data_IF_021524102544
#
_entry.id   IF_021524102544
#
_cell.length_a   1.000
_cell.length_b   1.000
_cell.length_c   1.000
_cell.angle_alpha   90.00
_cell.angle_beta   90.00
_cell.angle_gamma   90.00
#
_symmetry.space_group_name_H-M   'P 1'
#
loop_
_entity.id
_entity.type
_entity.pdbx_description
1 polymer ?
#
# COMPACT_ATOMS: atom_id res chain seq x y z
N UNK A 1 -13.09 17.94 30.73
CA UNK A 1 -12.85 18.17 29.36
C UNK A 1 -12.28 17.35 28.69
N UNK A 2 -12.86 16.98 27.49
CA UNK A 2 -12.23 15.77 26.92
C UNK A 2 -10.78 15.52 26.19
N UNK A 3 -10.09 15.02 26.85
CA UNK A 3 -8.71 14.78 26.28
C UNK A 3 -8.63 14.12 24.71
N UNK A 4 -8.57 15.18 24.00
CA UNK A 4 -8.37 14.82 22.33
C UNK A 4 -7.67 13.71 22.38
N UNK A 5 -7.60 12.71 21.84
CA UNK A 5 -6.41 11.64 21.30
C UNK A 5 -5.16 12.60 21.00
N UNK A 6 -4.39 12.24 21.34
CA UNK A 6 -3.08 12.29 20.88
C UNK A 6 -3.24 11.77 19.79
N UNK A 7 -2.36 11.97 18.78
CA UNK A 7 -2.23 11.71 17.35
C UNK A 7 -1.80 10.15 17.52
N UNK A 8 -2.20 9.20 16.49
CA UNK A 8 -1.52 8.29 16.76
C UNK A 8 0.10 7.86 16.10
N UNK A 9 0.38 8.54 15.58
CA UNK A 9 1.01 9.03 14.56
C UNK A 9 2.29 9.70 15.01
N UNK A 10 3.66 9.41 14.69
CA UNK A 10 4.83 10.25 15.13
C UNK A 10 5.03 11.41 13.95
N UNK A 11 5.35 12.30 14.27
CA UNK A 11 5.64 13.55 13.22
C UNK A 11 7.08 13.49 12.44
N UNK A 12 7.26 13.60 11.49
CA UNK A 12 8.40 14.32 10.40
C UNK A 12 9.73 14.18 11.59
N UNK A 13 9.31 15.50 12.60
CA UNK A 13 10.18 16.19 12.88
C UNK A 13 10.84 15.18 14.20
N UNK A 14 10.32 14.07 14.61
CA UNK A 14 10.47 12.94 15.60
C UNK A 14 11.71 12.41 14.76
N UNK A 15 11.38 12.06 13.76
CA UNK A 15 12.66 11.29 12.98
C UNK A 15 13.41 11.87 12.84
N UNK A 16 13.73 13.10 12.63
CA UNK A 16 14.75 13.99 12.10
C UNK A 16 15.31 14.72 12.81
N UNK A 17 14.91 14.53 14.72
CA UNK A 17 15.47 15.07 15.67
C UNK A 17 16.15 13.66 15.80
N UNK A 18 15.96 12.73 15.98
CA UNK A 18 16.56 11.37 16.30
C UNK A 18 17.99 11.45 15.06
N UNK A 19 17.34 11.57 14.19
CA UNK A 19 18.81 11.45 13.00
C UNK A 19 19.49 12.40 12.79
N UNK A 20 19.32 13.83 13.59
CA UNK A 20 20.34 14.50 13.63
C UNK A 20 21.14 14.21 15.10
N UNK A 21 20.72 13.80 15.50
CA UNK A 21 21.58 13.15 17.20
C UNK A 21 22.32 11.91 16.85
N UNK A 22 21.70 11.08 16.17
CA UNK A 22 22.82 9.98 15.93
C UNK A 22 24.01 10.49 14.92
N UNK A 23 23.94 11.48 14.09
CA UNK A 23 24.99 12.18 13.14
C UNK A 23 25.61 13.36 14.36
N UNK A 24 25.74 13.68 15.42
CA UNK A 24 26.37 13.91 16.63
C UNK A 24 25.31 15.85 16.03
N UNK A 25 24.84 16.37 15.46
CA UNK A 25 24.59 17.99 15.25
C UNK A 25 22.84 18.14 15.77
N UNK A 26 22.85 17.68 16.98
CA UNK A 26 21.74 18.08 17.76
C UNK A 26 20.89 19.55 17.27
N UNK A 27 21.88 19.76 16.96
CA UNK A 27 22.05 22.10 16.92
C UNK A 27 21.27 22.21 15.37
N UNK A 28 21.26 21.02 14.36
CA UNK A 28 21.10 21.02 12.76
C UNK A 28 21.76 21.86 12.39
N UNK A 29 23.10 22.57 12.66
CA UNK A 29 23.75 23.32 11.82
C UNK A 29 24.56 23.31 10.82
N UNK A 30 24.59 21.29 10.82
CA UNK A 30 25.36 20.90 9.27
C UNK A 30 24.21 20.21 8.88
N UNK A 31 23.55 19.41 9.17
CA UNK A 31 21.92 18.71 9.13
C UNK A 31 20.91 19.08 9.09
N UNK A 32 20.76 20.68 8.15
CA UNK A 32 19.16 21.27 8.42
C UNK A 32 18.17 20.34 7.50
N UNK A 33 16.80 20.59 7.74
CA UNK A 33 15.73 19.98 7.37
C UNK A 33 15.49 20.22 5.92
N UNK A 34 16.27 20.89 5.27
CA UNK A 34 16.07 21.52 4.09
C UNK A 34 16.77 19.67 3.31
N UNK A 35 17.91 19.68 3.97
CA UNK A 35 19.27 18.68 3.61
C UNK A 35 18.46 17.01 3.65
N UNK A 36 17.74 16.94 5.02
CA UNK A 36 17.31 15.77 5.53
C UNK A 36 15.78 15.19 5.40
N UNK A 37 15.06 16.37 5.07
CA UNK A 37 13.89 15.78 4.54
C UNK A 37 13.79 15.11 3.18
N UNK A 38 14.62 15.80 1.74
CA UNK A 38 14.98 14.55 0.74
C UNK A 38 15.25 13.21 1.01
N UNK A 39 16.01 12.76 2.17
CA UNK A 39 16.85 11.89 3.06
C UNK A 39 15.43 10.65 3.59
N UNK A 40 14.71 11.65 4.56
CA UNK A 40 13.71 11.16 4.96
C UNK A 40 12.37 10.23 4.51
N UNK A 41 12.32 10.82 3.11
CA UNK A 41 11.14 10.89 2.30
C UNK A 41 11.96 9.37 1.41
N UNK A 42 13.04 9.41 0.66
CA UNK A 42 13.58 8.07 0.55
C UNK A 42 13.90 7.04 1.06
N UNK A 43 14.04 7.22 2.52
CA UNK A 43 13.83 5.83 3.73
C UNK A 43 12.34 5.67 3.70
N UNK A 44 11.62 6.52 3.86
CA UNK A 44 10.04 6.57 3.73
C UNK A 44 9.42 6.07 2.49
N UNK A 45 10.10 5.97 1.15
CA UNK A 45 9.07 5.23 0.28
C UNK A 45 9.77 3.69 0.16
N UNK A 46 10.89 3.79 0.69
CA UNK A 46 12.28 2.64 0.72
C UNK A 46 11.08 1.14 1.70
N UNK A 47 10.97 2.12 3.13
CA UNK A 47 10.23 0.99 3.56
C UNK A 47 8.74 0.99 3.69
N UNK A 48 8.16 1.47 2.54
CA UNK A 48 6.73 1.28 2.47
C UNK A 48 7.31 0.45 1.14
N UNK A 49 8.03 -0.13 0.34
CA UNK A 49 8.14 -0.93 -0.40
C UNK A 49 8.77 -2.52 0.19
N UNK A 50 9.50 -2.41 1.32
CA UNK A 50 10.43 -3.30 1.89
C UNK A 50 8.77 -4.35 2.78
N UNK A 51 7.79 -3.06 3.54
CA UNK A 51 6.53 -3.49 4.17
C UNK A 51 5.83 -3.87 3.32
N UNK A 52 5.32 -3.79 2.17
CA UNK A 52 4.69 -4.28 0.58
C UNK A 52 5.03 -6.00 0.56
N UNK A 53 6.46 -6.04 0.32
CA UNK A 53 6.73 -7.00 -0.08
C UNK A 53 6.42 -8.15 1.11
N UNK A 54 6.83 -7.63 2.07
CA UNK A 54 6.72 -8.24 3.25
C UNK A 54 4.69 -8.61 3.33
N UNK A 55 3.66 -8.43 2.19
CA UNK A 55 2.60 -8.46 2.50
C UNK A 55 2.00 -7.33 3.35
N UNK A 56 2.48 -6.92 3.67
CA UNK A 56 1.86 -5.56 4.31
C UNK A 56 1.56 -3.77 3.85
N UNK A 57 0.15 -4.16 3.89
CA UNK A 57 -0.15 -3.24 3.27
C UNK A 57 -0.62 -1.87 4.37
N UNK A 58 0.04 -0.26 4.07
CA UNK A 58 -0.06 0.20 5.26
C UNK A 58 -0.58 1.49 5.19
N UNK A 59 -1.37 1.58 4.16
CA UNK A 59 -1.91 2.78 3.74
C UNK A 59 -3.04 2.35 2.80
N UNK A 60 -4.47 1.49 2.87
CA UNK A 60 -5.30 1.30 1.84
C UNK A 60 -6.55 2.59 2.20
N UNK A 61 -7.11 2.69 0.64
CA UNK A 61 -8.28 3.43 0.37
C UNK A 61 -9.04 2.72 -0.47
N UNK A 62 -10.40 3.27 -0.57
CA UNK A 62 -11.18 2.80 -1.33
C UNK A 62 -11.74 4.34 -2.13
N UNK A 63 -11.92 3.94 -3.54
CA UNK A 63 -12.90 4.95 -4.38
C UNK A 63 -13.47 4.04 -5.41
N UNK A 64 -14.58 5.05 -5.47
CA UNK A 64 -16.02 4.71 -6.82
C UNK A 64 -15.71 5.25 -7.92
N UNK A 65 -15.40 4.17 -8.60
CA UNK A 65 -15.47 5.11 -10.11
C UNK A 65 -16.32 4.43 -11.16
N UNK A 66 -17.28 5.46 -11.76
CA UNK A 66 -17.86 4.87 -12.88
C UNK A 66 -17.84 5.10 -14.18
N UNK A 67 -17.92 4.10 -14.79
CA UNK A 67 -17.98 3.73 -16.61
C UNK A 67 -18.93 3.83 -16.82
N UNK A 68 -19.16 4.66 -17.73
CA UNK A 68 -20.03 5.10 -19.02
C UNK A 68 -19.79 3.70 -20.08
N UNK A 69 -21.16 3.77 -20.85
CA UNK A 69 -20.94 2.77 -22.32
C UNK A 69 -20.48 3.91 -22.93
N UNK A 70 -19.20 3.55 -23.90
CA UNK A 70 -19.79 4.33 -25.20
C UNK A 70 -20.95 4.47 -26.21
N UNK A 71 -21.13 5.63 -26.30
CA UNK A 71 -22.51 5.85 -27.59
C UNK A 71 -22.34 5.14 -28.63
N UNK A 72 -20.89 4.51 -29.13
CA UNK A 72 -20.77 4.21 -30.63
C UNK A 72 -20.60 2.12 -29.91
N UNK A 73 -19.97 1.90 -29.30
CA UNK A 73 -19.72 0.52 -28.85
C UNK A 73 -20.85 -0.11 -28.59
N UNK A 74 -21.27 0.71 -27.41
CA UNK A 74 -22.53 0.47 -26.31
C UNK A 74 -21.72 -0.67 -25.16
N UNK A 75 -20.20 -0.38 -25.04
CA UNK A 75 -19.49 -1.30 -23.96
C UNK A 75 -18.97 -0.25 -22.76
N UNK A 76 -18.59 -0.26 -21.78
CA UNK A 76 -17.82 0.49 -20.99
C UNK A 76 -16.47 0.22 -20.93
N UNK A 77 -15.53 1.07 -21.10
CA UNK A 77 -14.16 1.36 -21.03
C UNK A 77 -13.04 0.15 -21.06
N UNK A 78 -12.62 -0.59 -21.04
CA UNK A 78 -11.95 -2.23 -21.13
C UNK A 78 -10.88 -1.63 -20.40
N UNK A 79 -10.66 -0.62 -20.14
CA UNK A 79 -8.91 -0.07 -19.63
C UNK A 79 -9.35 1.25 -18.25
N UNK A 80 -8.77 0.55 -17.17
CA UNK A 80 -8.78 1.66 -16.67
C UNK A 80 -7.21 2.45 -16.25
N UNK A 81 -6.69 3.88 -17.00
CA UNK A 81 -5.29 4.01 -16.37
C UNK A 81 -5.10 5.29 -15.69
N UNK A 82 -3.94 5.97 -15.69
CA UNK A 82 -3.71 7.43 -15.39
C UNK A 82 -4.47 8.23 -16.44
N UNK A 83 -4.51 8.15 -17.61
CA UNK A 83 -4.90 9.11 -18.71
C UNK A 83 -6.61 8.39 -19.09
N UNK A 84 -7.28 7.71 -18.18
CA UNK A 84 -8.25 7.37 -18.96
C UNK A 84 -9.74 8.00 -18.26
N UNK A 85 -10.92 7.53 -19.17
CA UNK A 85 -11.87 8.29 -18.01
C UNK A 85 -13.06 7.40 -17.48
N UNK A 86 -13.35 6.87 -16.36
CA UNK A 86 -12.57 7.61 -15.43
C UNK A 86 -11.16 7.39 -15.12
N UNK A 87 -10.07 7.99 -14.80
CA UNK A 87 -9.14 7.87 -14.08
C UNK A 87 -8.67 7.04 -12.76
N UNK A 88 -7.41 6.47 -12.97
CA UNK A 88 -7.03 5.73 -12.19
C UNK A 88 -6.87 6.33 -11.00
N UNK A 89 -6.72 6.60 -9.37
CA UNK A 89 -6.14 7.68 -8.50
C UNK A 89 -4.96 7.53 -8.95
N UNK A 90 -4.59 8.84 -8.65
CA UNK A 90 -2.83 9.21 -9.28
C UNK A 90 -2.25 8.90 -7.79
N UNK A 91 -2.60 8.20 -6.32
CA UNK A 91 -1.69 8.04 -5.99
C UNK A 91 -1.49 6.25 -5.68
N UNK A 92 -2.75 5.54 -6.64
CA UNK A 92 -2.75 4.25 -6.99
C UNK A 92 -1.31 3.21 -6.87
N UNK A 93 -0.82 2.69 -6.14
CA UNK A 93 0.32 2.00 -6.04
C UNK A 93 -0.18 0.83 -6.61
N UNK A 94 -0.84 0.10 -6.11
CA UNK A 94 -1.12 -1.44 -6.58
C UNK A 94 -2.62 -1.51 -5.49
N UNK A 95 -3.95 -2.00 -7.33
CA UNK A 95 -4.98 -2.81 -6.64
C UNK A 95 -5.26 -3.78 -5.84
N UNK A 96 -5.59 -4.08 -4.29
CA UNK A 96 -5.96 -5.19 -3.85
C UNK A 96 -7.15 -6.03 -4.22
N UNK A 97 -8.32 -5.62 -4.31
CA UNK A 97 -9.98 -5.62 -5.05
C UNK A 97 -10.78 -4.87 -5.79
N UNK A 98 -11.31 -5.54 -6.49
CA UNK A 98 -12.39 -4.22 -7.12
C UNK A 98 -13.87 -5.16 -6.77
N UNK A 99 -14.93 -4.47 -6.64
CA UNK A 99 -16.39 -4.75 -7.06
C UNK A 99 -16.78 -3.76 -8.02
N UNK A 100 -17.80 -4.41 -8.65
CA UNK A 100 -18.86 -3.97 -9.28
C UNK A 100 -20.21 -4.17 -8.96
N UNK A 101 -21.11 -3.12 -9.36
CA UNK A 101 -22.39 -2.65 -9.00
C UNK A 101 -23.10 -2.01 -10.37
N UNK A 102 -24.47 -2.07 -10.79
CA UNK A 102 -24.99 -1.34 -11.78
C UNK A 102 -25.09 -0.06 -11.24
N UNK A 103 -24.75 0.89 -12.26
CA UNK A 103 -24.93 2.34 -11.48
C UNK A 103 -26.44 2.85 -11.50
N UNK A 104 -27.18 2.31 -12.19
CA UNK A 104 -28.26 2.83 -11.92
C UNK A 104 -29.09 2.34 -10.71
N UNK A 105 -28.05 1.27 -9.63
CA UNK A 105 -28.95 0.76 -8.63
C UNK A 105 -27.78 1.19 -7.85
N UNK A 106 -28.15 2.43 -7.20
CA UNK A 106 -27.24 2.67 -5.87
C UNK A 106 -27.60 2.04 -4.75
N UNK A 107 -28.91 1.47 -4.45
CA UNK A 107 -29.25 0.32 -3.32
C UNK A 107 -28.46 -1.23 -3.63
N UNK A 108 -28.23 -1.49 -4.50
CA UNK A 108 -27.49 -2.80 -4.70
C UNK A 108 -26.17 -3.08 -3.77
N UNK A 109 -25.80 -3.97 -3.04
CA UNK A 109 -24.87 -4.38 -2.74
C UNK A 109 -23.48 -4.76 -4.15
N UNK A 110 -22.47 -4.41 -3.48
CA UNK A 110 -21.50 -4.24 -4.63
C UNK A 110 -21.33 -5.71 -4.47
N UNK A 111 -20.67 -6.31 -5.98
CA UNK A 111 -19.94 -7.50 -6.01
C UNK A 111 -18.92 -7.53 -6.40
N UNK A 112 -17.96 -8.72 -5.67
CA UNK A 112 -16.71 -9.03 -5.78
C UNK A 112 -15.99 -9.36 -7.19
N UNK A 113 -15.03 -8.63 -7.91
CA UNK A 113 -14.85 -9.41 -8.87
C UNK A 113 -13.58 -10.03 -8.80
N UNK A 114 -13.79 -10.91 -10.21
CA UNK A 114 -11.85 -11.87 -9.52
C UNK A 114 -10.92 -11.75 -10.34
N UNK A 115 -10.04 -11.73 -9.73
CA UNK A 115 -8.66 -11.14 -10.31
C UNK A 115 -7.88 -12.12 -11.42
N UNK A 116 -8.07 -11.68 -12.72
CA UNK A 116 -7.45 -12.56 -13.53
C UNK A 116 -5.74 -12.47 -13.44
N UNK A 117 -5.20 -14.05 -13.21
CA UNK A 117 -3.94 -14.09 -12.51
C UNK A 117 -3.43 -15.47 -13.79
N UNK A 118 -3.95 -15.52 -14.87
CA UNK A 118 -2.98 -16.42 -15.42
C UNK A 118 -2.72 -16.01 -16.78
N UNK A 119 -1.26 -16.56 -17.24
CA UNK A 119 -0.80 -15.86 -18.25
C UNK A 119 -1.10 -16.21 -19.66
N UNK A 120 -2.89 -15.90 -20.32
CA UNK A 120 -3.50 -15.74 -20.62
C UNK A 120 -3.93 -13.84 -21.05
N UNK A 121 -4.20 -13.70 -22.05
CA UNK A 121 -5.18 -12.41 -22.34
C UNK A 121 -6.14 -12.44 -22.28
N UNK A 122 -7.12 -11.26 -21.22
CA UNK A 122 -8.32 -11.47 -21.07
C UNK A 122 -8.82 -10.49 -22.13
N UNK A 123 -8.36 -10.16 -23.23
CA UNK A 123 -8.48 -9.45 -24.00
C UNK A 123 -9.69 -10.13 -24.88
N UNK A 124 -9.46 -11.54 -25.28
CA UNK A 124 -10.29 -12.68 -26.13
C UNK A 124 -11.82 -12.74 -25.49
N UNK A 125 -11.98 -12.39 -24.37
CA UNK A 125 -13.25 -12.76 -23.61
C UNK A 125 -14.38 -11.40 -24.08
N UNK A 126 -15.78 -12.46 -24.45
CA UNK A 126 -16.94 -11.67 -24.85
C UNK A 126 -17.41 -10.35 -23.74
N UNK A 127 -17.36 -9.37 -24.36
CA UNK A 127 -18.47 -8.18 -22.92
C UNK A 127 -19.86 -9.02 -22.48
N UNK A 128 -19.65 -8.51 -21.86
CA UNK A 128 -20.92 -9.13 -21.08
C UNK A 128 -22.07 -8.10 -20.26
N UNK A 129 -22.77 -8.74 -18.98
CA UNK A 129 -23.57 -7.40 -18.63
C UNK A 129 -23.02 -6.53 -17.88
N UNK A 130 -21.86 -7.12 -16.47
CA UNK A 130 -21.03 -6.81 -15.52
C UNK A 130 -19.71 -7.29 -15.94
N UNK A 131 -18.71 -6.91 -15.75
CA UNK A 131 -17.50 -6.81 -15.62
C UNK A 131 -17.05 -8.03 -15.63
N UNK A 132 -16.93 -8.82 -14.48
CA UNK A 132 -17.06 -9.83 -13.71
C UNK A 132 -14.87 -9.94 -13.10
N UNK A 133 -14.58 -9.61 -13.92
CA UNK A 133 -13.31 -9.94 -14.18
C UNK A 133 -12.54 -8.89 -14.18
N UNK A 134 -10.89 -8.81 -13.38
CA UNK A 134 -10.53 -7.32 -13.77
C UNK A 134 -8.80 -8.39 -13.76
N UNK A 135 -7.53 -7.47 -14.45
CA UNK A 135 -6.25 -7.85 -14.45
C UNK A 135 -5.41 -6.30 -14.17
N UNK A 136 -4.66 -6.57 -12.97
CA UNK A 136 -3.59 -5.67 -12.96
C UNK A 136 -2.84 -6.13 -13.72
N UNK A 137 -1.82 -4.95 -15.17
CA UNK A 137 -1.13 -5.36 -15.61
C UNK A 137 -0.74 -4.13 -16.32
N UNK A 138 0.72 -3.48 -16.48
CA UNK A 138 1.08 -2.74 -17.28
C UNK A 138 0.85 -0.58 -16.31
N UNK A 139 0.44 -1.47 -14.82
CA UNK A 139 0.05 -0.54 -14.29
C UNK A 139 -1.03 0.41 -14.92
N UNK A 140 -2.31 -0.15 -15.21
CA UNK A 140 -3.01 -0.29 -15.88
C UNK A 140 -4.61 -1.57 -14.96
N UNK A 141 -6.01 -0.90 -14.62
CA UNK A 141 -6.32 -2.59 -14.29
C UNK A 141 -7.34 -2.41 -15.78
N UNK A 142 -7.30 -3.83 -16.59
CA UNK A 142 -7.72 -4.25 -17.52
C UNK A 142 -8.91 -4.95 -17.26
N UNK A 143 -9.95 -4.91 -18.16
CA UNK A 143 -11.66 -5.07 -18.02
C UNK A 143 -11.75 -6.10 -18.83
N UNK A 144 -12.81 -6.73 -19.14
CA UNK A 144 -13.47 -7.01 -20.37
C UNK A 144 -14.67 -6.51 -20.86
N UNK A 145 -15.03 -5.20 -20.15
CA UNK A 145 -16.42 -4.85 -21.02
C UNK A 145 -17.32 -4.76 -20.80
N UNK A 146 -18.62 -3.81 -19.86
CA UNK A 146 -19.68 -4.23 -19.49
C UNK A 146 -20.72 -3.93 -20.76
N UNK A 147 -21.74 -4.27 -21.36
CA UNK A 147 -22.69 -3.71 -21.93
C UNK A 147 -23.58 -2.82 -21.23
N UNK A 148 -23.51 -2.83 -20.03
CA UNK A 148 -24.47 -1.11 -19.23
C UNK A 148 -23.56 -0.74 -18.33
N UNK A 149 -23.79 0.77 -17.89
CA UNK A 149 -23.15 1.81 -17.37
C UNK A 149 -23.03 0.74 -15.80
N UNK A 150 -21.69 0.87 -14.84
CA UNK A 150 -21.21 0.16 -13.85
C UNK A 150 -20.16 0.99 -12.90
N UNK A 151 -20.66 0.78 -11.85
CA UNK A 151 -19.67 1.43 -11.07
C UNK A 151 -18.49 0.54 -10.00
N UNK A 152 -17.53 0.64 -10.50
CA UNK A 152 -16.40 -0.44 -9.47
C UNK A 152 -15.81 0.53 -8.43
N UNK A 153 -16.13 -0.25 -7.39
CA UNK A 153 -15.53 0.22 -6.32
C UNK A 153 -14.04 -0.77 -6.26
N UNK A 154 -12.69 0.39 -6.11
CA UNK A 154 -11.46 0.06 -6.25
C UNK A 154 -10.81 -0.23 -4.66
N UNK A 155 -10.41 -1.05 -4.23
CA UNK A 155 -10.13 -1.25 -3.12
C UNK A 155 -7.91 -1.19 -3.51
N UNK A 156 -7.34 -0.25 -3.11
CA UNK A 156 -5.76 -0.01 -3.21
C UNK A 156 -5.28 0.26 -2.27
N UNK A 157 -3.77 0.06 -2.45
CA UNK A 157 -2.67 0.46 -1.84
C UNK A 157 -2.17 1.94 -2.08
N UNK A 158 -2.49 2.51 -1.33
CA UNK A 158 -2.04 4.16 -2.01
C UNK A 158 -0.47 4.45 -1.12
N UNK A 159 0.41 4.99 -2.37
CA UNK A 159 1.42 5.79 -1.84
C UNK A 159 1.38 6.68 -0.95
N UNK A 160 2.64 6.88 -0.07
CA UNK A 160 2.82 7.81 1.10
C UNK A 160 3.32 9.01 0.20
N UNK A 161 1.93 9.92 1.11
CA UNK A 161 2.48 11.52 0.77
C UNK A 161 3.97 12.17 0.81
N UNK A 162 4.66 12.23 0.28
CA UNK A 162 5.22 12.96 0.25
C UNK A 162 5.39 13.85 2.02
N UNK A 163 6.71 13.80 2.87
CA UNK A 163 6.71 14.64 4.18
C UNK A 163 7.38 15.97 3.59
N UNK A 164 6.70 17.53 3.55
CA UNK A 164 7.04 18.41 3.76
C UNK A 164 7.51 19.57 4.34
N UNK A 165 6.76 18.92 5.76
CA UNK A 165 7.53 19.49 7.03
C UNK A 165 7.51 19.06 8.49
N UNK A 166 7.90 19.35 9.23
CA UNK A 166 8.69 18.62 10.14
C UNK A 166 7.06 18.29 11.09
N UNK A 167 6.01 18.86 10.78
CA UNK A 167 4.91 18.54 11.82
C UNK A 167 3.73 17.69 10.90
N UNK A 168 4.29 16.91 9.46
CA UNK A 168 3.64 16.29 8.93
C UNK A 168 3.66 14.82 9.42
N UNK A 169 2.45 14.50 9.59
CA UNK A 169 2.53 12.61 10.41
C UNK A 169 2.85 11.59 9.49
N UNK A 170 3.82 10.70 9.85
CA UNK A 170 4.05 9.67 9.56
C UNK A 170 3.02 8.72 9.63
N UNK A 171 2.98 8.21 8.39
CA UNK A 171 1.23 7.50 7.89
C UNK A 171 1.35 5.91 8.85
N UNK A 172 3.16 5.51 8.43
CA UNK A 172 3.48 4.15 9.34
C UNK A 172 3.80 4.12 10.57
N UNK A 173 2.85 3.34 11.46
CA UNK A 173 2.59 3.74 13.09
C UNK A 173 4.56 2.90 13.90
N UNK A 174 5.01 3.37 14.61
CA UNK A 174 6.47 3.23 15.56
C UNK A 174 7.58 3.45 14.32
N UNK A 175 7.33 3.95 13.17
CA UNK A 175 8.78 3.55 12.12
C UNK A 175 9.08 4.95 12.05
N UNK A 176 9.51 5.77 13.39
CA UNK A 176 10.30 6.44 13.88
C UNK A 176 11.70 6.27 13.82
N UNK A 177 12.18 4.90 14.51
CA UNK A 177 13.59 4.26 14.37
C UNK A 177 14.19 4.22 13.06
N UNK A 178 13.36 2.90 12.57
CA UNK A 178 13.36 2.88 11.12
C UNK A 178 13.70 3.63 10.67
N UNK A 179 12.87 4.47 10.17
CA UNK A 179 13.36 6.09 9.46
C UNK A 179 14.51 6.90 10.07
N UNK A 180 14.59 7.43 10.89
CA UNK A 180 15.50 8.11 11.75
C UNK A 180 17.02 7.47 11.39
N UNK A 181 17.03 5.72 11.36
CA UNK A 181 18.45 5.38 11.07
C UNK A 181 18.79 4.90 9.83
N UNK A 182 18.14 4.74 9.20
CA UNK A 182 17.86 4.77 7.30
C UNK A 182 18.50 6.40 6.95
N UNK A 183 17.73 7.24 7.71
CA UNK A 183 17.92 8.70 7.17
C UNK A 183 19.58 9.32 7.50
N UNK A 184 19.93 8.46 8.83
CA UNK A 184 20.66 9.24 9.02
C UNK A 184 22.33 8.50 8.16
N UNK A 185 21.87 6.97 7.87
CA UNK A 185 22.28 6.52 7.20
C UNK A 185 23.12 6.71 6.16
N UNK A 186 21.87 7.52 5.54
CA UNK A 186 21.96 8.34 3.80
C UNK A 186 22.99 9.59 3.80
N UNK A 187 22.87 10.09 5.26
CA UNK A 187 23.01 11.05 5.32
C UNK A 187 25.28 11.17 6.10
N UNK A 188 25.04 10.20 6.40
CA UNK A 188 26.40 9.36 7.00
C UNK A 188 27.14 9.07 5.45
N UNK A 189 26.72 8.81 4.51
CA UNK A 189 26.94 8.52 3.00
C UNK A 189 27.25 9.13 2.50
N UNK A 190 26.17 10.98 2.00
CA UNK A 190 26.54 11.82 1.75
C UNK A 190 28.12 12.46 1.98
N UNK A 191 28.26 12.30 3.08
CA UNK A 191 29.16 12.87 3.86
C UNK A 191 30.66 11.91 3.87
N UNK A 192 30.88 11.02 3.36
CA UNK A 192 31.75 10.14 2.93
C UNK A 192 32.36 9.07 4.49
N UNK A 193 31.28 9.65 5.31
CA UNK A 193 31.27 8.76 6.37
C UNK A 193 30.85 6.94 6.62
N UNK A 194 31.24 6.31 5.66
CA UNK A 194 31.24 4.82 5.23
C UNK A 194 31.14 4.06 6.23
N UNK A 195 32.00 4.22 7.28
CA UNK A 195 31.63 3.00 8.49
C UNK A 195 30.37 3.53 9.15
N UNK A 196 30.03 4.62 9.75
CA UNK A 196 29.18 5.07 10.49
C UNK A 196 28.22 5.05 9.53
N UNK A 197 27.46 4.53 8.63
CA UNK A 197 26.68 4.61 7.85
C UNK A 197 26.09 3.10 7.28
N UNK A 198 27.42 2.49 7.41
CA UNK A 198 27.18 0.57 7.61
C UNK A 198 26.45 0.34 8.84
N UNK A 199 27.06 0.74 10.00
CA UNK A 199 27.10 0.48 11.05
C UNK A 199 25.29 1.16 11.11
N UNK A 200 24.51 2.49 11.16
CA UNK A 200 23.16 2.89 11.00
C UNK A 200 22.70 2.08 10.16
N UNK A 201 22.87 1.49 9.08
CA UNK A 201 22.11 0.99 7.81
C UNK A 201 21.63 -0.52 8.40
N UNK A 202 22.54 -1.33 9.10
CA UNK A 202 22.38 -2.52 9.57
C UNK A 202 21.43 -2.28 11.09
N UNK A 203 21.46 -1.13 11.80
CA UNK A 203 20.65 -0.97 12.95
C UNK A 203 18.90 -0.60 11.96
N UNK A 204 19.19 0.05 10.84
CA UNK A 204 17.88 0.42 10.74
C UNK A 204 17.43 -0.99 9.91
N UNK A 205 17.96 -1.75 9.11
CA UNK A 205 17.44 -3.05 9.08
C UNK A 205 16.70 -3.77 10.43
N UNK A 206 17.62 -4.33 11.36
CA UNK A 206 16.94 -4.59 12.67
C UNK A 206 15.80 -3.76 12.95
N UNK A 207 15.80 -2.37 12.75
CA UNK A 207 14.29 -2.07 13.02
C UNK A 207 13.27 -2.12 12.05
N UNK A 208 13.57 -2.20 11.04
CA UNK A 208 12.63 -2.36 10.03
C UNK A 208 11.93 -4.11 9.97
N UNK A 209 12.89 -5.04 10.30
CA UNK A 209 12.52 -6.49 10.52
C UNK A 209 11.18 -6.54 11.81
N UNK A 210 12.07 -5.75 13.00
CA UNK A 210 11.20 -6.09 14.09
C UNK A 210 9.82 -4.93 13.57
N UNK A 211 9.57 -3.74 13.25
CA UNK A 211 8.47 -3.46 12.47
C UNK A 211 7.56 -4.32 11.60
N UNK A 212 8.23 -5.16 10.58
CA UNK A 212 7.81 -6.03 10.03
C UNK A 212 6.80 -7.53 10.55
N UNK A 213 7.78 -7.65 11.91
CA UNK A 213 7.47 -8.51 12.83
C UNK A 213 6.07 -7.73 13.71
N UNK A 214 6.23 -7.13 13.74
CA UNK A 214 4.61 -6.62 14.76
C UNK A 214 3.35 -6.21 13.83
N UNK A 215 3.79 -5.86 12.29
CA UNK A 215 2.56 -6.05 11.67
C UNK A 215 2.09 -7.41 11.29
N UNK A 216 3.22 -8.47 11.17
CA UNK A 216 2.62 -9.53 10.88
C UNK A 216 2.08 -10.19 11.60
N UNK A 217 2.62 -10.04 12.96
CA UNK A 217 2.01 -11.15 14.23
C UNK A 217 0.73 -11.22 14.15
N UNK A 218 -0.57 -9.84 14.19
CA UNK A 218 -1.27 -10.12 14.34
C UNK A 218 -2.20 -10.96 13.34
N UNK A 219 -1.89 -10.89 12.58
CA UNK A 219 -2.25 -11.54 11.32
C UNK A 219 -2.08 -13.40 11.22
N UNK A 220 -0.63 -13.39 11.99
CA UNK A 220 -0.61 -14.79 11.86
C UNK A 220 -1.21 -15.49 13.50
N UNK A 221 -1.74 -15.01 14.32
CA UNK A 221 -2.72 -15.38 15.45
C UNK A 221 -4.11 -15.76 15.17
N UNK A 222 -3.94 -15.52 13.68
CA UNK A 222 -5.35 -15.86 13.00
C UNK A 222 -5.06 -17.06 12.29
N UNK A 223 -4.45 -17.69 13.54
CA UNK A 223 -3.86 -19.53 12.92
C UNK A 223 -4.73 -20.13 12.77
N UNK A 224 -4.66 -20.57 11.74
CA UNK A 224 -5.32 -21.68 10.89
C UNK A 224 -5.34 -22.97 12.39
N UNK A 225 -6.45 -22.98 12.95
CA UNK A 225 -6.61 -24.11 13.66
C UNK A 225 -6.35 -25.17 12.80
N UNK A 226 -5.57 -25.72 12.49
CA UNK A 226 -5.16 -27.40 11.81
C UNK A 226 -5.93 -27.82 12.34
N UNK A 227 -7.52 -27.74 11.68
CA UNK A 227 -8.41 -28.62 11.69
C UNK A 227 -7.74 -30.44 12.26
N UNK A 228 -8.10 -30.82 13.34
CA UNK A 228 -7.80 -32.15 13.60
C UNK A 228 -8.05 -32.37 12.76
N UNK A 229 -7.09 -33.67 12.72
CA UNK A 229 -7.24 -34.69 11.31
C UNK A 229 -8.47 -35.61 11.88
N UNK A 230 -9.45 -35.49 10.59
CA UNK A 230 -10.62 -35.76 10.92
C UNK A 230 -10.19 -37.20 10.78
N UNK A 231 -10.23 -37.93 12.21
CA UNK A 231 -10.27 -39.58 12.05
C UNK A 231 -11.29 -39.82 11.40
N UNK A 232 -10.34 -40.90 10.25
CA UNK A 232 -11.47 -41.66 9.08
C UNK A 232 -11.45 -42.81 10.10
N UNK A 233 -13.03 -42.80 10.59
CA UNK A 233 -13.26 -43.87 11.02
C UNK A 233 -13.18 -45.01 10.00
N UNK A 234 -12.65 -46.14 10.33
CA UNK A 234 -12.71 -47.08 9.51
C UNK A 234 -13.92 -47.99 9.74
N UNK A 235 -14.89 -47.56 9.06
CA UNK A 235 -16.34 -48.17 8.90
C UNK A 235 -15.46 -49.50 8.50
N UNK A 236 -15.42 -50.67 9.54
CA UNK A 236 -15.12 -52.18 9.40
C UNK A 236 -16.57 -52.27 8.99
N UNK A 237 -16.81 -52.86 7.54
CA UNK A 237 -18.32 -53.62 7.81
C UNK A 237 -17.94 -55.18 7.97
N UNK A 238 -19.02 -55.94 8.91
CA UNK A 238 -18.15 -57.13 9.59
C UNK A 238 -19.53 -57.68 8.40
#
# INVERSE_FOLDING_TARGET
MPVVPTTAYSQAEDALSLARALLNDTAGAVFTDTLLMPLLNSAYRALQRELAENGVSVLVEQQDLNLSTDPVSGITPTEISDVSSPQLPTDCLAPHMLWERATANTTDVFVPMERFTRGGSMLNLQPSTYLRMWEWREDKVNLIGATQPVTVRIRYEKLLPLLTLGTDPVQIRSATDPLAFATAALAARSRGARALAQDLLGTAQMATENLIERYVRPEQTKGRRRMPYSYHRRVVYL
#
